data_IF_007196130612
#
_entry.id   IF_007196130612
#
_cell.length_a   1.000
_cell.length_b   1.000
_cell.length_c   1.000
_cell.angle_alpha   90.00
_cell.angle_beta   90.00
_cell.angle_gamma   90.00
#
_symmetry.space_group_name_H-M   'P 1'
#
loop_
_entity.id
_entity.type
_entity.pdbx_description
1 polymer ?
#
# COMPACT_ATOMS: atom_id res chain seq x y z
N UNK A 1 15.02 -3.48 -5.43
CA UNK A 1 14.10 -3.05 -4.15
C UNK A 1 14.81 -1.88 -3.19
N UNK A 2 13.28 -0.57 -2.98
CA UNK A 2 13.74 -0.27 -1.90
C UNK A 2 12.87 -0.52 -0.84
N UNK A 3 12.95 -0.05 0.21
CA UNK A 3 12.29 -0.37 1.56
C UNK A 3 11.89 1.16 2.26
N UNK A 4 11.21 2.06 2.88
CA UNK A 4 11.34 2.95 3.73
C UNK A 4 10.53 2.54 4.98
N UNK A 5 10.90 2.65 6.26
CA UNK A 5 10.85 2.52 7.40
C UNK A 5 8.92 3.10 7.82
N UNK A 6 9.05 4.44 7.02
CA UNK A 6 8.01 5.05 7.76
C UNK A 6 7.33 5.96 6.21
N UNK A 7 5.77 6.34 6.04
CA UNK A 7 5.09 6.83 5.05
C UNK A 7 6.02 8.17 5.21
N UNK A 8 6.80 9.41 5.50
CA UNK A 8 7.37 10.11 5.61
C UNK A 8 8.83 10.55 4.94
N UNK A 9 9.27 8.88 5.24
CA UNK A 9 10.69 8.46 4.64
C UNK A 9 10.15 8.53 2.91
N UNK A 10 9.04 7.85 3.04
CA UNK A 10 8.88 7.20 1.36
C UNK A 10 8.48 8.66 0.84
N UNK A 11 7.41 9.52 1.14
CA UNK A 11 6.85 10.30 0.55
C UNK A 11 8.08 11.71 0.47
N UNK A 12 8.92 11.50 1.32
CA UNK A 12 10.63 12.59 0.90
C UNK A 12 10.86 12.12 -0.27
N UNK A 13 11.67 11.07 -0.29
CA UNK A 13 12.37 10.64 -1.40
C UNK A 13 11.88 9.17 -2.29
N UNK A 14 11.01 9.06 -2.13
CA UNK A 14 9.84 7.83 -2.94
C UNK A 14 9.11 8.86 -4.39
N UNK A 15 9.82 8.11 -5.31
CA UNK A 15 9.40 8.75 -7.05
C UNK A 15 9.28 7.48 -7.35
N UNK A 16 8.15 6.25 -6.97
CA UNK A 16 7.59 5.34 -7.86
C UNK A 16 6.68 6.10 -9.69
N UNK A 17 7.46 5.62 -10.42
CA UNK A 17 7.31 5.82 -11.68
C UNK A 17 5.44 4.62 -12.10
N UNK A 18 5.02 4.81 -12.87
CA UNK A 18 3.47 3.85 -13.30
C UNK A 18 4.06 2.52 -13.56
N UNK A 19 5.21 1.56 -14.01
CA UNK A 19 5.89 0.55 -14.12
C UNK A 19 5.73 0.00 -12.71
N UNK A 20 5.92 0.77 -11.76
CA UNK A 20 6.72 0.25 -10.61
C UNK A 20 5.06 -0.74 -9.86
N UNK A 21 5.34 -1.25 -8.83
CA UNK A 21 4.83 -2.09 -7.92
C UNK A 21 4.85 -1.33 -6.50
N UNK A 22 4.18 -0.80 -5.77
CA UNK A 22 4.31 -0.42 -4.71
C UNK A 22 3.57 -1.18 -3.11
N UNK A 23 4.30 -1.65 -2.28
CA UNK A 23 3.56 -2.20 -1.34
C UNK A 23 3.43 -1.73 -0.21
N UNK A 24 2.30 -0.98 0.35
CA UNK A 24 1.73 0.04 1.69
C UNK A 24 1.84 -0.90 2.51
N UNK A 25 2.55 -0.52 3.85
CA UNK A 25 1.88 -1.13 4.95
C UNK A 25 0.87 -0.22 5.83
N UNK A 26 -0.44 -0.79 6.05
CA UNK A 26 -1.38 0.56 6.93
C UNK A 26 -1.23 0.78 8.75
N UNK A 27 -0.13 -0.55 8.95
CA UNK A 27 0.23 -0.41 10.41
C UNK A 27 1.54 0.49 10.18
N UNK A 28 2.20 1.26 9.27
CA UNK A 28 2.94 2.10 9.72
C UNK A 28 3.10 3.18 10.76
N UNK A 29 4.05 3.69 11.54
CA UNK A 29 3.75 4.74 12.86
C UNK A 29 3.85 6.14 12.48
N UNK A 30 3.43 7.00 13.05
CA UNK A 30 3.49 8.36 12.49
C UNK A 30 2.30 8.19 11.65
N UNK A 31 2.31 9.09 10.14
CA UNK A 31 1.44 9.46 9.04
C UNK A 31 0.54 7.74 8.67
N UNK A 32 -1.00 7.63 8.35
CA UNK A 32 -1.61 6.50 8.14
C UNK A 32 -0.87 6.10 6.83
N UNK A 33 -1.04 5.09 6.58
CA UNK A 33 -0.37 4.22 5.27
C UNK A 33 -1.37 4.47 4.68
N UNK A 34 -2.85 5.15 4.62
CA UNK A 34 -3.76 5.13 4.11
C UNK A 34 -2.99 6.88 3.19
N UNK A 35 -2.46 7.43 3.50
CA UNK A 35 -1.80 8.95 3.13
C UNK A 35 -0.83 8.43 1.82
N UNK A 36 -0.17 7.51 1.97
CA UNK A 36 0.46 6.82 0.98
C UNK A 36 -0.09 6.53 -0.04
N UNK A 37 -1.32 5.91 -0.07
CA UNK A 37 -2.14 5.27 -0.77
C UNK A 37 -2.56 6.69 -1.58
N UNK A 38 -2.95 7.56 -0.93
CA UNK A 38 -3.61 8.92 -1.47
C UNK A 38 -2.76 9.28 -2.51
N UNK A 39 -1.34 9.80 -2.14
CA UNK A 39 -0.47 10.81 -2.60
C UNK A 39 0.05 10.05 -3.59
N UNK A 40 -0.02 8.43 -4.05
CA UNK A 40 0.32 7.61 -5.01
C UNK A 40 -0.38 7.67 -6.17
N UNK A 41 -2.05 7.75 -5.86
CA UNK A 41 -3.30 7.89 -7.15
C UNK A 41 -3.42 9.13 -7.29
N UNK A 42 -2.60 10.52 -6.67
CA UNK A 42 -2.68 11.46 -7.48
C UNK A 42 -1.63 12.01 -8.61
N UNK A 43 -0.96 10.46 -8.64
CA UNK A 43 0.16 10.60 -9.82
C UNK A 43 -0.78 9.62 -11.14
N UNK A 44 -0.58 10.53 -12.22
CA UNK A 44 -0.88 10.38 -13.77
C UNK A 44 0.12 10.10 -14.90
N UNK A 45 0.08 8.40 -14.98
CA UNK A 45 -0.58 7.50 -14.35
C UNK A 45 -0.11 7.00 -13.15
N UNK A 46 -0.70 6.36 -12.14
CA UNK A 46 -0.32 6.14 -11.00
C UNK A 46 0.42 4.88 -10.99
N UNK A 47 1.55 4.64 -10.25
CA UNK A 47 1.98 3.26 -10.01
C UNK A 47 1.16 2.56 -9.53
N UNK A 48 1.25 0.68 -9.42
CA UNK A 48 0.13 -0.07 -8.83
C UNK A 48 0.42 -0.23 -7.68
N UNK A 49 -0.64 -0.37 -7.07
CA UNK A 49 -0.54 -0.36 -5.37
C UNK A 49 -1.32 -1.78 -5.04
N UNK A 50 -0.73 -2.19 -4.22
CA UNK A 50 -1.25 -3.47 -3.45
C UNK A 50 -1.22 -3.32 -1.55
N UNK A 51 -2.07 -3.08 -0.74
CA UNK A 51 -2.15 -2.85 0.53
C UNK A 51 -2.09 -3.93 1.17
N UNK A 52 -0.82 -3.84 2.37
CA UNK A 52 -1.14 -4.85 3.18
C UNK A 52 -1.37 -4.66 5.11
N UNK A 53 -1.96 -4.94 5.71
CA UNK A 53 -2.31 -4.50 6.83
C UNK A 53 -2.07 -5.83 8.06
N UNK A 54 -2.73 -5.20 8.86
CA UNK A 54 -2.74 -6.28 10.74
C UNK A 54 -4.20 -5.63 10.68
N UNK A 55 -4.58 -4.83 10.48
CA UNK A 55 -6.29 -4.01 10.68
C UNK A 55 -6.91 -5.25 10.85
N UNK A 56 -7.84 -5.14 11.93
CA UNK A 56 -9.31 -6.05 12.23
C UNK A 56 -10.28 -5.89 10.90
N UNK A 57 -11.13 -6.79 10.46
CA UNK A 57 -12.05 -6.42 9.31
C UNK A 57 -13.26 -5.83 9.74
N UNK A 58 -13.38 -5.13 11.07
CA UNK A 58 -14.10 -3.83 11.76
C UNK A 58 -13.11 -2.61 11.22
N UNK A 59 -11.98 -2.55 11.33
CA UNK A 59 -11.19 -1.78 11.09
C UNK A 59 -11.00 -0.98 9.50
N UNK A 60 -11.22 -2.14 9.05
CA UNK A 60 -11.15 -2.41 7.53
C UNK A 60 -11.97 -1.41 6.45
N UNK A 61 -13.52 -2.11 7.58
CA UNK A 61 -14.80 -1.21 6.85
C UNK A 61 -14.51 0.15 7.19
N UNK A 62 -14.49 0.55 8.10
CA UNK A 62 -13.88 2.18 8.37
C UNK A 62 -13.42 2.77 7.49
N UNK A 63 -12.60 1.85 6.38
CA UNK A 63 -11.58 2.55 5.84
C UNK A 63 -11.95 2.13 4.22
N UNK A 64 -13.07 1.50 4.18
CA UNK A 64 -13.41 0.34 2.85
C UNK A 64 -13.48 1.50 1.68
N UNK A 65 -13.78 2.84 1.23
CA UNK A 65 -13.64 3.31 0.53
C UNK A 65 -12.67 4.01 -0.10
N UNK A 66 -11.72 4.36 0.58
CA UNK A 66 -10.33 5.07 0.78
C UNK A 66 -9.51 3.45 -0.12
N UNK A 67 -10.07 2.13 -0.24
CA UNK A 67 -9.06 0.94 -0.28
C UNK A 67 -9.77 0.34 -1.59
N UNK A 68 -10.72 1.00 -1.97
CA UNK A 68 -11.84 -0.01 -2.49
C UNK A 68 -11.52 -0.66 -4.01
N UNK A 69 -10.50 -0.18 -4.69
CA UNK A 69 -9.75 -0.42 -5.94
C UNK A 69 -8.49 -1.30 -6.11
N UNK A 70 -7.99 -0.71 -4.71
CA UNK A 70 -6.74 -2.16 -4.23
C UNK A 70 -6.79 -3.22 -3.81
N UNK A 71 -5.87 -3.87 -4.52
CA UNK A 71 -5.60 -5.14 -3.64
C UNK A 71 -5.56 -5.61 -1.94
N UNK A 72 -6.25 -5.65 -0.84
CA UNK A 72 -5.91 -5.51 0.50
C UNK A 72 -5.48 -7.09 1.12
N UNK A 73 -4.43 -7.41 1.35
CA UNK A 73 -3.80 -8.46 1.74
C UNK A 73 -3.89 -8.34 3.77
N UNK A 74 -4.33 -9.10 4.61
CA UNK A 74 -4.09 -9.06 5.74
C UNK A 74 -3.07 -9.84 6.25
N UNK A 75 -2.23 -9.48 7.39
CA UNK A 75 -1.51 -10.30 8.07
C UNK A 75 -1.90 -11.43 8.48
N UNK A 76 -1.66 -12.51 9.12
CA UNK A 76 -0.09 -12.86 8.20
C UNK A 76 -0.12 -13.03 7.03
N UNK A 77 0.73 -12.77 5.88
CA UNK A 77 0.52 -12.87 4.57
C UNK A 77 1.79 -13.82 4.22
N UNK A 78 1.12 -15.21 3.49
CA UNK A 78 2.08 -15.70 3.16
C UNK A 78 2.73 -15.73 1.80
N UNK A 79 3.64 -16.18 1.33
CA UNK A 79 4.48 -15.77 -0.08
C UNK A 79 3.91 -15.80 -1.58
N UNK A 80 3.14 -17.29 -1.30
CA UNK A 80 1.80 -17.80 -2.40
C UNK A 80 1.16 -16.35 -2.36
N UNK A 81 0.40 -16.19 -1.61
CA UNK A 81 -0.62 -14.73 -1.47
C UNK A 81 -0.21 -13.76 -2.11
N UNK A 82 0.98 -13.69 -1.59
CA UNK A 82 1.82 -11.93 -2.61
C UNK A 82 1.83 -12.18 -3.65
N UNK A 83 2.58 -13.65 -4.20
CA UNK A 83 3.28 -13.45 -5.27
C UNK A 83 1.91 -13.57 -6.23
N UNK A 84 1.10 -13.91 -6.20
CA UNK A 84 -0.26 -13.78 -7.04
C UNK A 84 -0.69 -12.49 -7.57
N UNK A 85 -0.11 -11.71 -7.17
CA UNK A 85 -0.63 -10.52 -7.60
C UNK A 85 1.23 -10.01 -7.93
N UNK A 86 2.57 -10.37 -8.60
CA UNK A 86 3.17 -10.09 -8.98
C UNK A 86 3.62 -10.94 -10.23
N UNK A 87 2.59 -11.96 -10.51
CA UNK A 87 2.51 -12.53 -11.96
C UNK A 87 1.41 -11.67 -12.84
N UNK A 88 1.89 -10.75 -13.79
CA UNK A 88 1.22 -10.45 -14.87
C UNK A 88 2.18 -10.53 -15.95
#
# INVERSE_FOLDING_TARGET
MRAYASAEEFLSDGRPVPTDTVVVDLGLPGMAGTAVVTHLNESSPPPRVIVITGKSKTQLRLIAEELSDLPVLRKPISYSKLAEHFSA
#
